data_IF_280691643252
#
_entry.id   IF_280691643252
#
_cell.length_a   1.000
_cell.length_b   1.000
_cell.length_c   1.000
_cell.angle_alpha   90.00
_cell.angle_beta   90.00
_cell.angle_gamma   90.00
#
_symmetry.space_group_name_H-M   'P 1'
#
loop_
_entity.id
_entity.type
_entity.pdbx_description
1 polymer ?
#
# COMPACT_ATOMS: atom_id res chain seq x y z
N UNK A 1 -22.64 -18.94 48.43
CA UNK A 1 -23.93 -19.72 48.17
C UNK A 1 -24.73 -18.13 47.79
N UNK A 2 -25.58 -18.35 46.81
CA UNK A 2 -25.98 -19.52 45.86
C UNK A 2 -26.13 -18.94 44.58
N UNK A 3 -25.67 -18.66 43.65
CA UNK A 3 -26.76 -19.60 42.44
C UNK A 3 -27.80 -18.64 41.70
N UNK A 4 -27.81 -18.54 40.67
CA UNK A 4 -27.27 -18.72 39.34
C UNK A 4 -28.57 -18.36 38.07
N UNK A 5 -27.57 -18.47 36.91
CA UNK A 5 -28.66 -19.12 35.65
C UNK A 5 -29.85 -17.71 35.33
N UNK A 6 -30.46 -17.95 33.87
CA UNK A 6 -29.56 -18.27 32.54
C UNK A 6 -30.60 -17.71 31.23
N UNK A 7 -30.06 -17.15 30.53
CA UNK A 7 -29.95 -17.81 29.09
C UNK A 7 -31.24 -17.95 28.16
N UNK A 8 -30.83 -17.67 27.00
CA UNK A 8 -31.55 -17.80 25.95
C UNK A 8 -31.78 -17.11 24.44
N UNK A 9 -30.73 -16.95 23.78
CA UNK A 9 -31.15 -17.68 22.02
C UNK A 9 -32.32 -17.55 21.59
N UNK A 10 -32.62 -16.97 20.70
CA UNK A 10 -31.97 -16.75 19.31
C UNK A 10 -33.69 -17.66 18.90
N UNK A 11 -33.63 -16.77 17.01
CA UNK A 11 -34.68 -17.44 16.25
C UNK A 11 -36.17 -17.26 15.87
N UNK A 12 -36.17 -16.10 15.03
CA UNK A 12 -36.90 -17.23 13.72
C UNK A 12 -38.36 -17.43 13.72
N UNK A 13 -39.05 -16.89 12.96
CA UNK A 13 -40.66 -17.53 12.62
C UNK A 13 -41.40 -16.15 12.02
N UNK A 14 -41.45 -16.49 10.99
CA UNK A 14 -42.84 -17.06 9.84
C UNK A 14 -43.43 -15.90 9.57
N UNK A 15 -43.91 -15.02 8.11
CA UNK A 15 -44.38 -14.13 7.74
C UNK A 15 -45.89 -15.27 7.33
N UNK A 16 -47.09 -15.02 7.97
CA UNK A 16 -48.20 -15.47 6.81
C UNK A 16 -48.80 -14.42 6.34
N UNK A 17 -48.91 -14.78 4.51
CA UNK A 17 -49.86 -13.45 3.91
C UNK A 17 -51.35 -13.74 4.29
N UNK A 18 -52.18 -12.81 4.23
CA UNK A 18 -53.36 -12.32 5.18
C UNK A 18 -53.97 -10.64 4.54
N UNK A 19 -54.60 -11.02 3.96
CA UNK A 19 -55.75 -9.72 3.56
C UNK A 19 -55.57 -8.40 3.10
N UNK A 20 -55.32 -7.87 2.27
CA UNK A 20 -56.28 -6.38 1.49
C UNK A 20 -57.85 -6.55 1.88
N UNK A 21 -57.69 -5.24 2.73
CA UNK A 21 -59.20 -4.72 2.80
C UNK A 21 -58.69 -3.09 2.67
N UNK A 22 -60.22 -2.88 1.73
CA UNK A 22 -59.97 -1.56 1.25
C UNK A 22 -60.14 -0.10 1.99
N UNK A 23 -59.89 1.19 1.19
CA UNK A 23 -59.71 2.38 1.66
C UNK A 23 -61.13 2.62 2.87
N UNK A 24 -60.58 3.55 3.88
CA UNK A 24 -61.31 4.30 4.52
C UNK A 24 -60.30 5.69 4.55
N UNK A 25 -60.62 7.09 3.89
CA UNK A 25 -59.93 8.16 3.86
C UNK A 25 -59.90 8.89 5.42
N UNK A 26 -59.05 7.96 6.16
CA UNK A 26 -58.90 9.17 7.34
C UNK A 26 -57.60 10.75 6.53
N UNK A 27 -59.31 11.58 6.38
CA UNK A 27 -58.75 13.34 6.42
C UNK A 27 -57.95 13.46 7.75
N UNK A 28 -56.70 13.40 7.44
CA UNK A 28 -55.62 14.09 8.63
C UNK A 28 -55.70 15.74 8.57
N UNK A 29 -56.14 16.14 10.06
CA UNK A 29 -56.57 17.12 10.60
C UNK A 29 -55.27 18.04 10.24
N UNK A 30 -56.07 19.36 9.74
CA UNK A 30 -54.89 20.45 9.63
C UNK A 30 -53.74 20.77 10.87
N UNK A 31 -54.16 20.34 11.69
CA UNK A 31 -53.63 20.36 13.23
C UNK A 31 -52.58 19.00 13.12
N UNK A 32 -52.28 18.12 12.23
CA UNK A 32 -51.34 17.31 12.73
C UNK A 32 -50.41 17.52 11.66
N UNK A 33 -50.28 18.47 10.35
CA UNK A 33 -50.05 18.85 9.16
C UNK A 33 -48.86 20.47 9.38
N UNK A 34 -49.62 20.96 10.61
CA UNK A 34 -48.89 21.95 11.35
C UNK A 34 -47.77 21.28 12.25
N UNK A 35 -47.59 20.47 13.04
CA UNK A 35 -46.62 19.63 13.57
C UNK A 35 -45.56 19.45 13.12
N UNK A 36 -45.82 18.93 11.62
CA UNK A 36 -44.58 18.01 10.90
C UNK A 36 -43.83 19.21 10.34
N UNK A 37 -44.15 20.66 10.55
CA UNK A 37 -43.36 21.66 10.25
C UNK A 37 -41.88 22.20 10.99
N UNK A 38 -42.10 21.43 11.81
CA UNK A 38 -41.26 22.12 13.15
C UNK A 38 -39.81 20.93 13.05
N UNK A 39 -39.37 20.03 12.27
CA UNK A 39 -38.50 19.38 12.30
C UNK A 39 -37.74 19.58 10.88
N UNK A 40 -37.69 21.11 10.41
CA UNK A 40 -36.75 21.40 9.60
C UNK A 40 -35.31 21.04 10.49
N UNK A 41 -34.39 20.45 9.53
CA UNK A 41 -33.14 20.16 9.50
C UNK A 41 -32.54 21.63 9.98
N UNK A 42 -31.71 22.18 10.94
CA UNK A 42 -31.64 23.02 11.40
C UNK A 42 -30.35 23.46 10.39
N UNK A 43 -29.99 23.91 9.26
CA UNK A 43 -28.73 23.85 8.56
C UNK A 43 -28.09 25.26 8.21
N UNK A 44 -27.58 25.08 9.20
CA UNK A 44 -26.29 25.60 9.85
C UNK A 44 -25.39 26.68 8.94
N UNK A 45 -26.01 27.30 7.80
CA UNK A 45 -25.12 28.16 6.50
C UNK A 45 -23.45 28.15 7.47
N UNK A 46 -22.78 27.10 7.18
CA UNK A 46 -21.14 27.30 7.41
C UNK A 46 -20.18 28.00 6.60
N UNK A 47 -20.72 27.88 5.12
CA UNK A 47 -19.57 28.24 4.05
C UNK A 47 -20.46 29.26 3.32
N UNK A 48 -20.08 30.33 3.17
CA UNK A 48 -20.69 31.60 2.44
C UNK A 48 -19.59 31.84 1.37
N UNK A 49 -20.37 32.85 0.40
CA UNK A 49 -19.59 33.46 -0.59
C UNK A 49 -18.32 34.50 0.03
N UNK A 50 -18.24 35.29 1.22
CA UNK A 50 -17.29 35.39 1.68
C UNK A 50 -16.11 34.67 2.29
N UNK A 51 -17.13 33.12 3.02
CA UNK A 51 -15.19 32.31 2.89
C UNK A 51 -14.45 31.92 2.22
N UNK A 52 -15.50 31.98 0.49
CA UNK A 52 -15.00 30.86 -0.16
C UNK A 52 -13.59 32.04 -1.00
N UNK A 53 -14.57 33.22 -0.61
CA UNK A 53 -13.46 34.21 -1.30
C UNK A 53 -12.19 34.54 -0.56
N UNK A 54 -12.18 34.16 0.35
CA UNK A 54 -10.80 34.36 1.12
C UNK A 54 -10.35 33.08 1.88
N UNK A 55 -10.81 31.54 1.32
CA UNK A 55 -10.27 30.29 1.47
C UNK A 55 -8.77 29.89 0.67
N UNK A 56 -7.93 30.10 1.30
CA UNK A 56 -6.68 29.67 0.54
C UNK A 56 -6.59 28.02 0.45
N UNK A 57 -6.66 27.44 -0.70
CA UNK A 57 -6.59 26.24 -0.91
C UNK A 57 -4.98 25.58 -0.58
N UNK A 58 -5.17 24.32 0.27
CA UNK A 58 -3.72 23.79 0.09
C UNK A 58 -3.46 23.20 -1.12
N UNK A 59 -1.94 22.80 -1.25
CA UNK A 59 -1.41 22.43 -2.44
C UNK A 59 -2.20 21.02 -2.97
N UNK A 60 -2.21 20.60 -4.00
CA UNK A 60 -3.35 19.64 -4.49
C UNK A 60 -3.06 18.31 -4.32
N UNK A 61 -1.83 17.65 -3.75
CA UNK A 61 -1.13 16.25 -2.95
C UNK A 61 -1.95 16.63 -1.84
N UNK A 62 -1.84 17.66 -0.82
CA UNK A 62 -2.52 17.79 0.48
C UNK A 62 -4.12 17.66 0.62
N UNK A 63 -4.63 18.66 -0.50
CA UNK A 63 -5.85 18.37 -0.25
C UNK A 63 -6.46 17.06 -0.84
N UNK A 64 -5.55 16.07 -1.29
CA UNK A 64 -5.88 14.45 -1.97
C UNK A 64 -5.15 13.39 -0.79
N UNK A 65 -4.82 14.46 0.49
CA UNK A 65 -4.16 13.38 1.61
C UNK A 65 -3.07 12.51 1.40
N UNK A 66 -2.41 12.71 0.30
CA UNK A 66 -1.01 11.60 -0.91
C UNK A 66 0.03 12.08 -0.17
N UNK A 67 0.16 13.23 0.40
CA UNK A 67 1.48 13.70 0.78
C UNK A 67 1.89 14.88 1.70
N UNK A 68 2.63 14.64 2.61
CA UNK A 68 3.58 15.59 3.22
C UNK A 68 4.38 15.79 2.91
N UNK A 69 4.24 17.78 2.67
CA UNK A 69 4.94 18.63 2.38
C UNK A 69 5.94 18.98 3.45
N UNK A 70 6.13 19.03 4.46
CA UNK A 70 7.09 19.07 5.70
C UNK A 70 8.42 17.93 5.57
N UNK A 71 7.84 16.76 5.48
CA UNK A 71 8.97 15.56 5.53
C UNK A 71 9.40 15.51 4.09
N UNK A 72 8.85 15.94 2.97
CA UNK A 72 9.23 15.93 1.42
C UNK A 72 10.07 16.98 1.30
N UNK A 73 10.10 18.04 1.50
CA UNK A 73 11.05 19.17 2.10
C UNK A 73 12.31 18.69 2.32
N UNK A 74 12.53 18.50 3.49
CA UNK A 74 13.80 17.80 4.02
C UNK A 74 14.30 16.34 2.81
N UNK A 75 13.80 15.75 2.75
CA UNK A 75 13.95 14.60 1.67
C UNK A 75 14.12 14.96 0.43
N UNK A 76 14.04 15.88 -0.07
CA UNK A 76 14.45 16.93 -1.43
C UNK A 76 14.90 17.68 -1.46
N UNK A 77 15.52 18.50 -0.41
CA UNK A 77 16.69 19.58 -0.30
C UNK A 77 17.99 19.19 -0.65
N UNK A 78 18.61 19.28 -0.95
CA UNK A 78 20.54 18.77 -1.45
C UNK A 78 20.91 20.48 -0.52
N UNK A 79 22.31 19.92 -0.53
CA UNK A 79 23.30 21.25 -0.01
C UNK A 79 23.55 21.52 -1.56
N UNK A 80 23.57 23.05 -1.21
CA UNK A 80 24.00 23.80 -2.36
C UNK A 80 25.06 24.00 -3.20
N UNK A 81 26.40 23.28 -2.42
CA UNK A 81 27.61 22.99 -2.42
C UNK A 81 27.80 22.03 -3.48
N UNK A 82 26.42 20.90 -3.53
CA UNK A 82 27.00 19.51 -4.62
C UNK A 82 25.85 19.89 -5.53
N UNK A 83 25.67 21.59 -6.13
CA UNK A 83 25.08 21.55 -7.69
C UNK A 83 23.85 20.42 -7.93
N UNK A 84 24.08 20.06 -9.27
CA UNK A 84 23.06 19.46 -9.99
C UNK A 84 23.11 17.51 -9.54
N UNK A 85 23.76 17.11 -8.63
CA UNK A 85 24.18 16.22 -7.66
C UNK A 85 22.51 16.03 -7.23
N UNK A 86 21.67 14.45 -7.77
CA UNK A 86 20.67 13.85 -7.55
C UNK A 86 20.35 13.56 -5.77
N UNK A 87 19.39 13.78 -5.21
CA UNK A 87 18.86 13.13 -4.11
C UNK A 87 18.08 11.83 -3.80
N UNK A 88 18.42 10.77 -4.24
CA UNK A 88 17.75 9.57 -4.39
C UNK A 88 17.08 9.41 -3.41
N UNK A 89 16.26 9.04 -3.35
CA UNK A 89 14.84 8.50 -2.73
C UNK A 89 14.48 7.08 -2.85
N UNK A 90 14.68 6.43 -1.99
CA UNK A 90 13.67 5.06 -2.14
C UNK A 90 12.00 5.40 -1.32
N UNK A 91 11.35 5.19 -2.45
CA UNK A 91 10.02 5.43 -2.22
C UNK A 91 9.43 3.79 -1.85
N UNK A 92 8.80 4.13 -0.59
CA UNK A 92 8.08 2.90 -0.36
C UNK A 92 6.62 2.93 0.01
N UNK A 93 5.42 2.16 -0.84
CA UNK A 93 4.35 2.34 -1.08
C UNK A 93 3.36 1.31 -0.80
N UNK A 94 2.51 1.12 0.23
CA UNK A 94 1.61 -0.20 0.21
C UNK A 94 -0.23 0.62 0.00
N UNK A 95 -0.27 -0.37 -0.99
CA UNK A 95 -1.83 -0.34 -1.35
C UNK A 95 -2.33 -1.92 -0.64
N UNK A 96 -3.74 -1.64 -0.84
CA UNK A 96 -3.91 -2.55 0.03
C UNK A 96 -4.03 -4.34 -0.46
N UNK A 97 -3.07 -4.52 -1.38
CA UNK A 97 -3.01 -5.57 -2.57
C UNK A 97 -1.47 -6.17 -2.87
N UNK A 98 -0.70 -4.84 -3.37
CA UNK A 98 0.63 -4.62 -3.71
C UNK A 98 0.90 -3.65 -2.76
N UNK A 99 2.78 -3.92 -3.03
CA UNK A 99 3.64 -3.05 -2.89
C UNK A 99 4.48 -2.64 -3.60
N UNK A 100 5.04 -1.21 -3.32
CA UNK A 100 5.65 -0.39 -4.96
C UNK A 100 6.34 0.08 -3.68
N UNK A 101 7.79 -0.21 -4.76
CA UNK A 101 9.39 0.26 -4.54
C UNK A 101 9.91 0.66 -5.44
N UNK A 102 9.89 2.09 -5.64
CA UNK A 102 10.61 2.87 -6.60
C UNK A 102 12.29 3.75 -6.05
N UNK A 103 12.86 3.64 -6.65
CA UNK A 103 13.88 4.72 -6.81
C UNK A 103 13.63 5.94 -7.41
N UNK A 104 13.48 7.31 -6.75
CA UNK A 104 13.00 8.43 -7.27
C UNK A 104 14.28 9.44 -7.02
N UNK A 105 14.54 10.59 -8.08
CA UNK A 105 15.46 11.74 -7.88
C UNK A 105 14.24 13.05 -7.87
N UNK A 106 14.36 14.08 -7.65
CA UNK A 106 13.69 15.31 -7.67
C UNK A 106 13.75 16.02 -8.77
N UNK A 107 12.85 16.48 -9.84
CA UNK A 107 13.33 18.02 -10.70
C UNK A 107 11.95 18.77 -10.50
N UNK A 108 12.40 20.16 -11.20
CA UNK A 108 11.20 21.04 -11.32
C UNK A 108 9.99 20.60 -12.06
N UNK A 109 10.11 19.64 -13.13
CA UNK A 109 9.31 19.62 -13.98
C UNK A 109 8.32 18.03 -13.18
N UNK A 110 9.18 17.42 -12.26
CA UNK A 110 8.63 16.05 -11.82
C UNK A 110 9.50 15.45 -11.29
N UNK A 111 9.01 14.21 -10.59
CA UNK A 111 9.93 13.59 -9.81
C UNK A 111 10.22 12.11 -10.92
N UNK A 112 11.52 12.17 -11.56
CA UNK A 112 12.20 10.55 -12.37
C UNK A 112 12.26 9.13 -11.86
N UNK A 113 12.05 8.22 -12.07
CA UNK A 113 11.98 7.01 -11.81
C UNK A 113 13.16 6.90 -12.15
N UNK A 114 14.24 6.25 -11.20
CA UNK A 114 14.97 5.36 -11.70
C UNK A 114 15.05 3.87 -12.34
N UNK A 115 14.15 3.40 -11.18
CA UNK A 115 13.94 1.98 -10.91
C UNK A 115 12.53 1.91 -10.33
N UNK A 116 12.08 1.04 -10.36
CA UNK A 116 10.79 0.46 -9.86
C UNK A 116 10.74 -1.14 -9.88
N UNK A 117 10.45 -1.71 -8.66
CA UNK A 117 9.61 -2.75 -8.27
C UNK A 117 8.76 -2.83 -7.50
N UNK A 118 7.36 -4.11 -7.51
CA UNK A 118 6.28 -4.12 -7.47
C UNK A 118 5.96 -5.71 -6.84
N UNK A 119 5.12 -5.65 -5.88
CA UNK A 119 5.00 -7.11 -5.49
C UNK A 119 4.60 -8.42 -6.34
N UNK A 120 3.99 -7.57 -7.00
CA UNK A 120 2.83 -8.73 -8.21
C UNK A 120 4.33 -9.34 -9.18
N UNK A 121 5.08 -8.80 -9.23
CA UNK A 121 6.62 -9.45 -10.28
C UNK A 121 7.07 -10.80 -9.04
N UNK A 122 6.54 -10.11 -7.88
CA UNK A 122 7.52 -11.54 -7.56
C UNK A 122 7.19 -12.99 -7.72
N UNK A 123 5.68 -13.42 -8.37
CA UNK A 123 5.36 -14.18 -8.74
C UNK A 123 6.13 -15.08 -9.80
N UNK A 124 6.66 -14.21 -10.51
CA UNK A 124 7.83 -15.14 -11.17
C UNK A 124 9.04 -15.31 -10.70
N UNK A 125 8.70 -15.08 -9.63
CA UNK A 125 10.62 -15.25 -8.55
C UNK A 125 10.15 -16.92 -7.53
N UNK A 126 8.72 -17.37 -8.07
CA UNK A 126 7.97 -18.17 -6.94
C UNK A 126 7.26 -17.90 -5.99
N UNK A 127 7.35 -16.70 -5.76
CA UNK A 127 6.04 -16.28 -4.20
C UNK A 127 5.10 -15.65 -5.02
N UNK A 128 4.20 -16.87 -5.21
CA UNK A 128 2.76 -16.92 -5.81
C UNK A 128 1.72 -16.04 -4.33
N UNK A 129 2.23 -16.48 -3.46
CA UNK A 129 1.03 -15.63 -2.18
C UNK A 129 1.72 -14.74 -1.78
N UNK A 130 0.47 -14.54 -0.61
CA UNK A 130 1.06 -13.45 0.55
C UNK A 130 1.81 -12.41 -0.45
N UNK A 131 1.71 -11.42 -1.00
CA UNK A 131 2.07 -10.27 -1.48
C UNK A 131 2.38 -9.04 -1.10
N UNK A 132 1.52 -9.45 0.36
CA UNK A 132 1.29 -8.49 1.11
C UNK A 132 1.49 -8.71 3.02
N UNK A 133 2.77 -9.63 3.10
CA UNK A 133 3.37 -9.84 3.85
C UNK A 133 4.93 -9.03 4.40
N UNK A 134 4.92 -9.19 5.62
CA UNK A 134 6.53 -8.54 5.63
C UNK A 134 7.68 -9.02 5.04
N UNK A 135 8.06 -9.96 4.71
CA UNK A 135 8.96 -11.53 3.67
C UNK A 135 8.67 -10.56 2.25
N UNK A 136 7.40 -10.86 1.71
CA UNK A 136 7.47 -10.14 0.48
C UNK A 136 8.08 -8.41 0.39
N UNK A 137 7.62 -7.25 1.37
CA UNK A 137 8.21 -6.34 1.35
C UNK A 137 9.91 -6.37 1.56
N UNK A 138 10.23 -7.50 2.42
CA UNK A 138 11.68 -7.34 2.00
C UNK A 138 11.92 -8.15 0.70
N UNK A 139 11.95 -8.76 0.06
CA UNK A 139 11.77 -9.51 -1.37
C UNK A 139 11.57 -8.03 -2.23
N UNK A 140 11.10 -7.37 -2.12
CA UNK A 140 10.87 -6.08 -3.29
C UNK A 140 11.70 -5.39 -3.00
N UNK A 141 12.44 -4.92 -2.01
CA UNK A 141 13.28 -4.13 -1.27
C UNK A 141 14.77 -4.57 -2.48
N UNK A 142 14.90 -6.09 -1.76
CA UNK A 142 15.80 -6.87 -2.85
C UNK A 142 15.89 -6.96 -4.62
N UNK A 143 14.79 -6.92 -4.56
CA UNK A 143 14.71 -6.94 -6.15
C UNK A 143 15.13 -5.41 -7.03
N UNK A 144 14.34 -4.34 -6.06
CA UNK A 144 14.97 -3.05 -6.64
C UNK A 144 15.98 -3.20 -6.69
N UNK A 145 16.58 -3.15 -5.20
CA UNK A 145 17.68 -2.82 -5.04
C UNK A 145 19.21 -3.60 -6.31
N UNK A 146 18.75 -4.93 -6.66
CA UNK A 146 19.71 -5.47 -7.98
C UNK A 146 19.07 -4.93 -9.11
N UNK A 147 17.91 -4.92 -9.36
CA UNK A 147 17.37 -3.54 -10.55
C UNK A 147 18.50 -2.85 -10.95
N UNK A 148 18.17 -1.78 -9.91
CA UNK A 148 19.01 -0.64 -9.53
C UNK A 148 20.97 -0.73 -10.08
N UNK A 149 21.76 -1.75 -8.92
CA UNK A 149 22.93 -2.32 -9.06
C UNK A 149 23.12 -2.66 -10.55
N UNK A 150 22.30 -3.57 -11.26
CA UNK A 150 22.45 -4.12 -12.58
C UNK A 150 22.52 -2.72 -13.44
N UNK A 151 21.72 -1.68 -13.65
CA UNK A 151 21.80 -0.67 -14.13
C UNK A 151 22.36 0.52 -14.03
N UNK A 152 23.38 0.52 -12.95
CA UNK A 152 24.25 1.10 -12.87
C UNK A 152 25.57 0.54 -13.10
N UNK A 153 25.61 -0.35 -13.18
CA UNK A 153 26.63 -1.61 -13.41
C UNK A 153 28.02 -1.37 -12.27
N UNK A 154 26.51 -1.68 -11.13
CA UNK A 154 27.35 -2.43 -9.64
C UNK A 154 27.20 -3.08 -8.71
N UNK A 155 26.73 -4.46 -9.97
CA UNK A 155 26.13 -5.48 -9.36
C UNK A 155 27.08 -6.60 -8.47
N UNK A 156 28.58 -6.57 -9.57
CA UNK A 156 29.75 -7.25 -8.86
C UNK A 156 30.69 -6.38 -8.03
N UNK A 157 30.53 -5.32 -7.42
CA UNK A 157 31.45 -4.38 -6.67
C UNK A 157 30.53 -4.48 -5.40
N UNK A 158 29.00 -4.65 -5.32
CA UNK A 158 28.21 -4.40 -3.88
C UNK A 158 27.01 -5.27 -3.78
N UNK A 159 27.78 -6.99 -3.85
CA UNK A 159 26.90 -8.15 -3.82
C UNK A 159 26.41 -7.66 -2.10
N UNK A 160 25.96 -7.25 -1.19
CA UNK A 160 25.74 -6.92 -0.29
C UNK A 160 25.58 -8.51 0.80
N UNK A 161 24.74 -8.24 1.34
CA UNK A 161 24.74 -10.20 2.13
C UNK A 161 23.92 -10.32 1.55
N UNK A 162 24.86 -12.22 1.69
CA UNK A 162 24.25 -13.08 1.01
C UNK A 162 23.36 -14.08 1.19
N UNK A 163 23.37 -14.38 2.62
CA UNK A 163 22.43 -15.36 3.57
C UNK A 163 21.65 -13.96 4.50
N UNK A 164 20.34 -14.03 4.38
CA UNK A 164 19.93 -12.95 5.19
C UNK A 164 19.99 -13.58 6.76
N UNK A 165 20.60 -13.03 7.73
CA UNK A 165 21.05 -13.43 8.66
C UNK A 165 19.83 -12.70 10.21
N UNK A 166 19.70 -11.57 9.01
CA UNK A 166 19.22 -10.70 10.39
C UNK A 166 19.95 -9.88 10.86
N UNK A 167 21.20 -10.05 10.69
CA UNK A 167 22.10 -9.17 11.21
C UNK A 167 22.01 -7.66 10.63
N UNK A 168 22.41 -6.87 11.12
CA UNK A 168 22.60 -5.57 11.21
C UNK A 168 23.89 -4.66 10.47
N UNK A 169 23.67 -4.74 9.19
CA UNK A 169 24.83 -4.52 8.34
C UNK A 169 24.49 -3.16 7.47
N UNK A 170 25.51 -2.08 7.44
CA UNK A 170 25.23 -1.14 6.39
C UNK A 170 26.31 -1.54 5.47
N UNK A 171 25.99 -1.46 3.72
CA UNK A 171 26.88 -2.07 3.32
C UNK A 171 28.16 -0.35 3.29
N UNK A 172 29.17 -0.82 3.21
CA UNK A 172 30.14 -0.19 3.27
C UNK A 172 30.84 0.25 2.24
N UNK A 173 31.94 1.16 1.87
CA UNK A 173 32.79 1.35 0.66
C UNK A 173 33.36 0.05 0.54
N UNK A 174 33.60 0.01 -1.10
CA UNK A 174 34.17 -1.64 -1.28
C UNK A 174 35.36 -0.38 -2.02
N UNK A 175 36.78 -1.10 -1.69
CA UNK A 175 37.73 -0.76 -2.22
C UNK A 175 37.79 -1.89 -3.68
N UNK A 176 37.87 -0.73 -4.90
CA UNK A 176 37.98 -1.50 -6.06
C UNK A 176 39.22 -1.48 -6.86
N UNK A 177 39.73 -2.26 -7.91
CA UNK A 177 40.58 -2.15 -8.61
C UNK A 177 41.10 -0.50 -8.94
N UNK A 178 40.36 0.06 -9.00
CA UNK A 178 39.80 1.28 -9.79
C UNK A 178 40.52 2.29 -8.82
N UNK A 179 40.19 2.02 -7.25
CA UNK A 179 39.84 2.74 -6.77
C UNK A 179 38.91 2.43 -5.39
N UNK A 180 39.02 3.24 -4.45
CA UNK A 180 37.26 3.07 -3.34
C UNK A 180 36.31 4.09 -4.23
N UNK A 181 35.56 3.08 -4.39
CA UNK A 181 34.16 3.01 -5.16
C UNK A 181 32.86 3.04 -3.83
N UNK A 182 32.00 4.25 -3.86
CA UNK A 182 30.89 4.29 -2.56
C UNK A 182 29.69 3.68 -3.23
N UNK A 183 29.31 2.99 -1.66
CA UNK A 183 27.73 2.63 -2.58
C UNK A 183 26.50 3.36 -2.99
N UNK A 184 26.00 2.87 -3.87
CA UNK A 184 24.89 3.85 -4.16
C UNK A 184 24.15 4.32 -2.81
N UNK A 185 23.65 5.74 -3.03
CA UNK A 185 22.80 6.10 -1.50
C UNK A 185 21.80 6.24 -1.63
N UNK A 186 20.57 5.83 -0.87
CA UNK A 186 19.62 5.88 -1.31
C UNK A 186 18.58 6.66 0.27
N UNK A 187 17.86 7.75 0.37
CA UNK A 187 17.09 8.06 1.98
C UNK A 187 15.57 7.54 1.81
N UNK A 188 15.12 6.96 2.44
CA UNK A 188 13.89 5.81 2.54
C UNK A 188 12.55 7.23 2.54
N UNK A 189 11.83 7.24 1.94
CA UNK A 189 10.92 7.74 1.63
C UNK A 189 9.34 7.22 2.11
N UNK A 190 9.03 6.87 3.51
CA UNK A 190 8.13 6.80 3.68
C UNK A 190 6.45 7.49 3.40
N UNK A 191 6.59 8.67 3.24
CA UNK A 191 5.55 8.89 2.93
C UNK A 191 4.75 9.55 4.18
N UNK A 192 3.56 8.46 4.32
CA UNK A 192 2.49 8.95 5.19
C UNK A 192 1.70 8.04 6.01
N UNK A 193 2.82 6.63 5.68
CA UNK A 193 2.96 5.58 6.86
C UNK A 193 3.66 5.85 8.41
N UNK A 194 2.90 5.62 9.59
CA UNK A 194 3.54 6.02 10.32
C UNK A 194 4.14 4.71 10.67
N UNK A 195 5.68 5.61 11.18
CA UNK A 195 6.73 4.84 11.56
C UNK A 195 7.13 3.93 13.54
N UNK A 196 6.37 2.85 13.08
CA UNK A 196 6.07 2.11 14.53
C UNK A 196 7.36 1.25 14.11
N UNK A 197 7.66 0.63 15.66
CA UNK A 197 8.79 -1.32 15.18
C UNK A 197 7.84 -1.55 14.63
N UNK A 198 8.47 -2.96 13.62
CA UNK A 198 8.24 -4.05 13.33
C UNK A 198 7.20 -3.51 11.50
N UNK A 199 6.88 -2.43 11.35
CA UNK A 199 6.44 -1.63 10.23
C UNK A 199 6.73 -2.59 8.74
N UNK A 200 5.77 -3.19 7.69
CA UNK A 200 6.68 -3.27 6.97
C UNK A 200 7.44 -2.88 5.76
N UNK A 201 7.50 -1.35 6.21
CA UNK A 201 8.26 -0.24 5.41
C UNK A 201 9.74 -0.10 5.90
N UNK A 202 10.05 -1.45 7.11
CA UNK A 202 11.26 -1.51 7.12
C UNK A 202 11.50 -2.71 6.26
N UNK A 203 10.52 -3.86 6.32
CA UNK A 203 11.15 -4.71 5.77
C UNK A 203 11.89 -4.22 4.08
N UNK A 204 10.98 -3.38 3.32
CA UNK A 204 11.56 -3.30 2.06
C UNK A 204 12.85 -2.66 2.05
N UNK A 205 13.19 -1.34 2.99
CA UNK A 205 14.17 -0.80 3.35
C UNK A 205 15.15 -1.68 3.69
N UNK A 206 14.95 -2.94 4.90
CA UNK A 206 16.14 -3.85 4.80
C UNK A 206 16.32 -5.02 3.68
N UNK A 207 15.91 -5.07 2.81
CA UNK A 207 15.95 -5.92 1.70
C UNK A 207 16.83 -4.79 0.59
N UNK A 208 16.40 -3.87 0.75
CA UNK A 208 17.04 -2.82 -0.58
C UNK A 208 18.84 -2.51 0.53
N UNK A 209 18.64 -2.91 1.63
CA UNK A 209 19.82 -2.67 2.02
C UNK A 209 21.02 -4.01 1.89
N UNK A 210 20.60 -5.34 2.26
CA UNK A 210 21.10 -6.20 2.29
C UNK A 210 21.41 -6.28 0.55
N UNK A 211 20.82 -6.30 -0.54
CA UNK A 211 21.22 -6.03 -1.56
C UNK A 211 22.08 -5.00 -2.20
N UNK A 212 22.53 -4.55 -1.16
CA UNK A 212 23.81 -3.35 -1.74
C UNK A 212 23.49 -1.87 -2.26
N UNK A 213 22.33 -1.17 -1.69
CA UNK A 213 22.34 -0.13 -1.62
C UNK A 213 22.45 0.38 -0.69
N UNK A 214 23.26 1.29 -0.06
CA UNK A 214 23.08 2.24 0.75
C UNK A 214 22.00 3.04 1.50
N UNK A 215 21.16 2.60 2.43
CA UNK A 215 20.28 2.91 2.96
C UNK A 215 20.44 3.59 3.99
N UNK A 216 21.00 4.92 4.67
CA UNK A 216 20.99 4.96 6.71
C UNK A 216 19.83 4.66 7.31
N UNK A 217 19.94 3.84 8.33
CA UNK A 217 18.73 3.56 8.96
C UNK A 217 19.67 3.07 10.23
N UNK A 218 18.68 2.43 11.32
CA UNK A 218 19.38 2.55 12.72
C UNK A 218 18.17 1.12 12.55
N UNK A 219 18.83 -0.25 13.79
CA UNK A 219 18.31 -1.16 13.77
C UNK A 219 16.76 -1.17 15.09
N UNK A 220 16.55 0.06 15.53
CA UNK A 220 15.70 0.09 16.47
C UNK A 220 14.05 0.25 15.94
N UNK A 221 13.74 -0.35 14.56
CA UNK A 221 12.62 -0.06 14.04
C UNK A 221 12.31 -1.59 13.58
N UNK A 222 13.70 -2.48 13.47
CA UNK A 222 13.02 -3.82 13.24
C UNK A 222 12.31 -4.90 13.87
N UNK A 223 11.26 -5.68 13.56
CA UNK A 223 10.92 -6.68 14.81
C UNK A 223 11.79 -7.13 15.08
N UNK A 224 11.91 -8.06 16.47
CA UNK A 224 12.45 -8.28 17.39
C UNK A 224 13.58 -7.04 18.39
N UNK A 225 13.29 -5.91 18.16
CA UNK A 225 13.75 -4.77 18.68
C UNK A 225 13.61 -4.67 19.96
N UNK A 226 14.35 -4.65 21.19
CA UNK A 226 13.46 -4.52 22.60
C UNK A 226 13.99 -3.23 22.59
N UNK A 227 12.89 -2.13 22.97
CA UNK A 227 13.42 -1.26 24.12
C UNK A 227 14.21 -1.04 25.17
N UNK A 228 14.16 -1.67 25.69
CA UNK A 228 14.45 -1.67 27.29
C UNK A 228 15.98 -2.10 26.88
N UNK A 229 16.32 -3.16 26.58
CA UNK A 229 17.90 -3.69 26.61
C UNK A 229 18.20 -3.31 25.42
N UNK A 230 17.50 -2.63 24.82
CA UNK A 230 18.10 -1.90 23.48
C UNK A 230 18.96 -2.70 22.48
N UNK A 231 18.46 -4.06 22.23
CA UNK A 231 19.09 -5.16 21.70
C UNK A 231 18.41 -5.34 20.43
N UNK A 232 18.93 -6.15 19.41
CA UNK A 232 17.56 -6.37 17.93
C UNK A 232 18.16 -7.76 18.35
N UNK A 233 17.04 -8.66 18.59
CA UNK A 233 16.85 -10.02 18.43
C UNK A 233 17.01 -10.33 16.56
N UNK A 234 18.08 -10.74 16.54
CA UNK A 234 18.32 -11.36 14.96
C UNK A 234 18.01 -12.53 14.58
N UNK A 235 17.42 -13.44 15.32
CA UNK A 235 16.44 -14.43 15.22
C UNK A 235 15.03 -14.42 14.72
N UNK A 236 15.02 -13.03 15.56
CA UNK A 236 13.24 -12.49 15.19
C UNK A 236 13.31 -12.44 13.97
N UNK A 237 14.33 -11.61 13.77
CA UNK A 237 14.32 -10.60 12.65
C UNK A 237 14.48 -11.69 11.13
N UNK A 238 15.31 -12.91 11.39
CA UNK A 238 15.52 -13.54 10.25
C UNK A 238 14.11 -14.31 10.09
N UNK A 239 13.43 -14.70 11.18
CA UNK A 239 12.00 -15.89 11.28
C UNK A 239 11.04 -14.77 10.31
N UNK A 240 10.90 -13.56 10.51
CA UNK A 240 10.34 -11.89 9.77
C UNK A 240 10.76 -12.09 8.44
N UNK A 241 11.84 -12.34 7.92
CA UNK A 241 12.72 -12.35 6.23
C UNK A 241 11.89 -13.71 5.64
N UNK A 242 12.13 -14.71 6.47
CA UNK A 242 11.52 -15.86 6.03
C UNK A 242 10.08 -16.49 5.74
N UNK A 243 9.47 -15.22 6.92
CA UNK A 243 7.92 -15.70 6.59
C UNK A 243 7.24 -16.58 7.79
N UNK A 244 8.76 -16.99 8.77
CA UNK A 244 7.94 -17.68 10.17
C UNK A 244 6.99 -17.39 10.90
N UNK A 245 6.46 -16.22 11.00
CA UNK A 245 5.96 -15.42 11.72
C UNK A 245 4.01 -16.05 10.89
N UNK A 246 4.25 -16.09 9.58
CA UNK A 246 3.59 -16.97 8.70
C UNK A 246 2.65 -17.96 8.87
N UNK A 247 4.08 -19.03 8.92
CA UNK A 247 3.62 -20.39 9.05
C UNK A 247 3.12 -21.13 10.53
N UNK A 248 3.73 -20.06 11.30
CA UNK A 248 3.09 -20.53 12.89
C UNK A 248 1.86 -20.00 13.14
N UNK A 249 1.15 -18.88 12.39
CA UNK A 249 -0.05 -18.62 12.76
C UNK A 249 -0.59 -19.62 11.48
N UNK A 250 -0.28 -20.38 10.63
CA UNK A 250 -0.78 -21.24 9.94
C UNK A 250 -0.88 -22.33 10.63
N UNK A 251 0.17 -23.18 11.43
CA UNK A 251 0.03 -24.00 12.16
C UNK A 251 -0.85 -24.01 13.35
N UNK A 252 -0.99 -22.30 14.12
CA UNK A 252 -1.95 -22.45 15.36
C UNK A 252 -3.44 -22.17 14.51
N UNK A 253 -3.48 -21.71 13.76
CA UNK A 253 -5.01 -21.85 12.75
C UNK A 253 -5.55 -23.18 12.60
N UNK A 254 -4.39 -24.14 12.30
CA UNK A 254 -4.86 -25.47 12.11
C UNK A 254 -5.18 -26.09 12.81
N UNK A 255 -4.86 -26.11 14.51
CA UNK A 255 -5.17 -27.15 15.52
C UNK A 255 -6.12 -26.18 16.11
N UNK A 256 -6.64 -24.43 15.89
CA UNK A 256 -7.30 -24.16 17.10
C UNK A 256 -8.71 -24.08 15.87
N UNK A 257 -8.64 -23.68 14.42
CA UNK A 257 -10.14 -23.12 13.84
C UNK A 257 -10.21 -23.22 12.43
N UNK A 258 -9.77 -24.52 12.00
CA UNK A 258 -10.30 -25.00 10.52
C UNK A 258 -10.93 -24.06 9.89
N UNK A 259 -11.94 -23.35 9.95
CA UNK A 259 -12.84 -22.58 9.31
C UNK A 259 -12.27 -21.45 9.19
N UNK A 260 -11.64 -20.72 10.28
CA UNK A 260 -10.84 -19.45 10.13
C UNK A 260 -9.22 -19.87 8.90
N UNK A 261 -8.73 -21.30 9.06
CA UNK A 261 -7.64 -21.65 8.38
C UNK A 261 -8.07 -21.61 6.48
N UNK A 262 -9.02 -22.53 6.29
CA UNK A 262 -9.81 -22.43 5.24
C UNK A 262 -10.29 -21.19 4.55
N UNK A 263 -10.76 -20.19 5.10
CA UNK A 263 -11.14 -18.63 5.28
C UNK A 263 -10.43 -18.10 4.34
N UNK A 264 -8.89 -17.42 5.16
CA UNK A 264 -7.88 -16.88 5.31
C UNK A 264 -7.05 -17.37 4.64
N UNK A 265 -6.34 -18.62 3.96
CA UNK A 265 -5.39 -19.52 3.39
C UNK A 265 -6.14 -19.90 1.95
N UNK A 266 -6.79 -19.95 1.96
CA UNK A 266 -7.91 -20.36 0.84
C UNK A 266 -6.63 -20.88 -0.69
N UNK A 267 -6.25 -19.46 -1.13
CA UNK A 267 -4.85 -19.23 -2.00
C UNK A 267 -4.14 -20.24 -1.73
N UNK A 268 -3.37 -20.50 -0.58
CA UNK A 268 -2.35 -21.08 -0.06
C UNK A 268 -2.86 -22.64 -0.07
N UNK A 269 -4.05 -23.43 0.13
CA UNK A 269 -4.65 -24.84 -0.45
C UNK A 269 -4.80 -24.58 -1.99
N UNK A 270 -4.88 -23.87 -2.43
CA UNK A 270 -4.98 -23.67 -3.79
C UNK A 270 -3.80 -24.05 -4.48
N UNK A 271 -2.94 -23.86 -3.96
CA UNK A 271 -1.58 -23.95 -4.54
C UNK A 271 -0.62 -24.67 -3.93
N UNK A 272 -1.08 -25.66 -2.57
CA UNK A 272 -0.25 -26.84 -1.86
C UNK A 272 0.88 -26.40 -1.45
N UNK A 273 0.51 -25.63 -0.68
CA UNK A 273 1.87 -24.45 -0.03
C UNK A 273 1.42 -24.50 1.32
N UNK A 274 2.20 -25.49 1.91
CA UNK A 274 2.05 -25.57 3.39
C UNK A 274 3.20 -24.93 4.36
N UNK A 275 3.09 -25.15 5.94
CA UNK A 275 3.81 -24.03 6.72
C UNK A 275 5.72 -23.95 6.47
N UNK A 276 5.85 -25.29 6.29
CA UNK A 276 7.15 -25.68 6.41
C UNK A 276 7.64 -25.63 4.88
N UNK A 277 7.16 -25.17 4.03
CA UNK A 277 7.44 -25.06 2.66
C UNK A 277 7.37 -23.50 2.38
N UNK A 278 7.46 -22.73 3.23
CA UNK A 278 7.39 -21.56 3.56
C UNK A 278 8.80 -20.48 3.07
N UNK A 279 9.95 -20.69 4.14
CA UNK A 279 11.11 -20.63 4.05
C UNK A 279 11.78 -20.87 2.79
N UNK A 280 11.73 -22.33 2.84
CA UNK A 280 12.60 -22.34 1.34
C UNK A 280 11.66 -21.59 0.01
N UNK A 281 10.78 -21.38 -0.40
CA UNK A 281 10.20 -20.42 -1.25
C UNK A 281 10.66 -19.01 -1.26
N UNK A 282 10.71 -18.60 0.11
CA UNK A 282 11.75 -17.04 -0.02
C UNK A 282 13.40 -17.48 -0.20
N UNK A 283 13.51 -18.73 0.52
CA UNK A 283 15.60 -18.89 -0.17
C UNK A 283 15.76 -18.97 -1.40
N UNK A 284 14.99 -19.60 -2.15
CA UNK A 284 14.95 -19.94 -3.35
C UNK A 284 14.20 -18.94 -4.38
N UNK A 285 13.58 -17.34 -3.54
CA UNK A 285 12.91 -16.30 -4.40
C UNK A 285 14.03 -15.51 -4.39
N UNK A 286 15.22 -15.38 -3.25
CA UNK A 286 16.19 -14.61 -2.83
C UNK A 286 17.06 -14.91 -3.70
N UNK A 287 17.34 -16.14 -3.95
CA UNK A 287 18.47 -16.23 -4.74
C UNK A 287 18.08 -16.17 -6.66
N UNK A 288 17.02 -16.04 -6.61
CA UNK A 288 16.32 -16.13 -8.09
C UNK A 288 16.50 -14.86 -8.19
N UNK A 289 16.02 -14.01 -7.62
CA UNK A 289 16.16 -12.46 -7.80
C UNK A 289 17.36 -12.00 -7.94
N UNK A 290 18.06 -12.53 -7.63
CA UNK A 290 19.94 -12.34 -7.26
C UNK A 290 20.41 -12.70 -8.80
N UNK A 291 20.18 -13.74 -9.26
CA UNK A 291 20.57 -14.06 -10.74
C UNK A 291 19.67 -13.11 -11.99
N UNK A 292 18.21 -12.84 -11.75
CA UNK A 292 18.04 -12.13 -12.88
C UNK A 292 16.77 -11.43 -12.45
N UNK A 293 16.84 -9.84 -11.95
CA UNK A 293 16.54 -9.02 -11.44
C UNK A 293 15.07 -8.61 -12.18
N UNK A 294 15.42 -9.02 -13.90
CA UNK A 294 14.81 -8.56 -15.09
C UNK A 294 13.75 -9.30 -15.47
N UNK A 295 13.36 -10.43 -15.15
CA UNK A 295 12.68 -11.67 -15.51
C UNK A 295 11.92 -11.61 -16.01
N UNK A 296 11.61 -11.56 -17.05
CA UNK A 296 9.58 -11.60 -18.38
C UNK A 296 9.16 -12.19 -17.39
N UNK A 297 7.27 -11.74 -17.39
CA UNK A 297 6.11 -12.79 -17.09
C UNK A 297 5.97 -13.57 -18.52
N UNK A 298 5.74 -15.00 -18.42
CA UNK A 298 5.60 -15.49 -19.81
C UNK A 298 4.23 -15.82 -19.56
N UNK A 299 3.70 -15.83 -18.83
CA UNK A 299 1.96 -15.60 -18.33
C UNK A 299 1.52 -14.80 -19.07
N UNK A 300 2.16 -13.77 -19.31
CA UNK A 300 1.37 -12.21 -19.41
C UNK A 300 1.06 -12.25 -21.02
N UNK A 301 -0.23 -12.69 -20.92
CA UNK A 301 -1.09 -12.51 -22.57
C UNK A 301 -0.56 -11.28 -23.35
N UNK A 302 -0.67 -11.06 -24.44
CA UNK A 302 -0.60 -10.08 -25.50
C UNK A 302 -1.23 -8.59 -24.63
N UNK A 303 -0.27 -7.63 -24.19
CA UNK A 303 -0.94 -6.12 -23.73
C UNK A 303 -1.75 -5.51 -25.04
N UNK A 304 -2.66 -5.37 -24.78
CA UNK A 304 -3.57 -4.06 -26.01
C UNK A 304 -3.03 -3.09 -25.69
N UNK A 305 -2.79 -2.66 -27.06
CA UNK A 305 -2.16 -0.71 -26.72
C UNK A 305 -2.31 0.01 -26.18
N UNK A 306 -1.72 1.16 -26.30
CA UNK A 306 -2.57 2.43 -25.35
C UNK A 306 -3.44 3.77 -26.01
N UNK A 307 -3.63 2.90 -27.68
CA UNK A 307 -4.33 3.76 -28.31
C UNK A 307 -5.94 3.06 -28.30
N UNK A 308 -5.90 1.60 -27.96
CA UNK A 308 -7.09 1.18 -27.71
C UNK A 308 -7.23 0.60 -25.99
N UNK A 309 -6.41 1.23 -25.42
CA UNK A 309 -7.37 1.42 -24.10
C UNK A 309 -7.70 2.66 -23.90
N UNK A 310 -7.06 4.04 -24.79
CA UNK A 310 -7.68 5.22 -24.68
C UNK A 310 -9.24 5.38 -25.35
N UNK A 311 -9.02 4.72 -26.54
CA UNK A 311 -10.49 4.30 -26.94
C UNK A 311 -11.71 3.53 -26.12
N UNK A 312 -11.14 2.72 -25.42
CA UNK A 312 -12.10 2.43 -24.52
C UNK A 312 -12.68 3.18 -23.54
N UNK A 313 -11.56 3.60 -22.76
CA UNK A 313 -12.07 4.73 -21.53
C UNK A 313 -13.08 5.91 -22.12
N UNK A 314 -12.67 6.21 -23.39
CA UNK A 314 -13.52 7.73 -23.63
C UNK A 314 -14.72 7.25 -23.46
N UNK A 315 -15.73 6.00 -23.96
CA UNK A 315 -17.02 4.84 -24.13
C UNK A 315 -17.67 6.00 -22.86
N UNK A 316 -16.97 5.45 -21.54
CA UNK A 316 -17.31 5.94 -20.20
C UNK A 316 -17.16 7.36 -19.55
N UNK A 317 -16.40 7.97 -20.18
CA UNK A 317 -16.16 9.53 -19.73
C UNK A 317 -17.44 10.00 -20.45
N UNK A 318 -18.06 10.83 -19.52
CA UNK A 318 -19.53 11.81 -19.86
C UNK A 318 -18.23 13.07 -20.04
N UNK A 319 -19.23 13.65 -21.10
CA UNK A 319 -18.69 14.94 -21.96
C UNK A 319 -19.40 16.16 -20.64
N UNK A 320 -18.40 17.33 -21.27
CA UNK A 320 -19.11 18.65 -20.65
C UNK A 320 -19.93 19.01 -21.39
N UNK A 321 -21.40 19.39 -20.80
CA UNK A 321 -22.51 20.16 -21.69
C UNK A 321 -21.98 21.32 -22.43
N UNK A 322 -22.04 21.64 -23.90
CA UNK A 322 -22.22 22.94 -23.48
C UNK A 322 -22.83 24.19 -23.19
N UNK A 323 -22.39 25.36 -23.72
CA UNK A 323 -23.02 26.43 -22.69
C UNK A 323 -24.97 26.70 -23.68
N UNK A 324 -25.19 26.30 -24.54
CA UNK A 324 -26.34 26.27 -25.69
C UNK A 324 -27.06 25.03 -25.18
N UNK A 325 -26.06 23.81 -24.76
CA UNK A 325 -27.19 22.89 -24.10
C UNK A 325 -28.05 22.82 -22.80
N UNK A 326 -27.27 23.87 -22.36
CA UNK A 326 -27.38 23.66 -20.53
C UNK A 326 -28.39 25.14 -20.81
N UNK A 327 -28.11 26.00 -21.63
CA UNK A 327 -29.12 27.44 -21.99
C UNK A 327 -30.80 26.40 -22.50
N UNK A 328 -30.43 25.55 -23.34
CA UNK A 328 -31.88 25.50 -23.48
C UNK A 328 -32.36 24.37 -22.55
N UNK A 329 -31.90 23.29 -21.92
CA UNK A 329 -31.82 22.39 -20.86
C UNK A 329 -32.78 23.90 -19.52
N UNK A 330 -32.10 24.87 -19.22
CA UNK A 330 -32.52 25.47 -18.31
C UNK A 330 -33.96 26.10 -18.94
N UNK A 331 -34.21 26.88 -20.31
CA UNK A 331 -35.76 27.00 -20.35
C UNK A 331 -36.57 26.43 -20.77
N UNK A 332 -36.14 24.56 -20.97
CA UNK A 332 -37.17 23.68 -20.63
C UNK A 332 -37.32 23.10 -19.36
N UNK A 333 -36.66 23.63 -18.49
CA UNK A 333 -37.12 23.50 -16.81
C UNK A 333 -38.06 23.99 -16.61
N UNK A 334 -37.96 25.73 -17.30
CA UNK A 334 -38.49 26.80 -16.79
C UNK A 334 -39.81 26.53 -16.92
N UNK A 335 -39.89 26.12 -18.46
CA UNK A 335 -41.99 26.23 -18.93
C UNK A 335 -41.88 24.74 -18.35
N UNK A 336 -41.78 23.70 -17.94
CA UNK A 336 -41.71 22.47 -16.88
C UNK A 336 -42.63 22.70 -15.50
N UNK A 337 -41.87 23.88 -14.95
CA UNK A 337 -42.17 24.80 -13.65
C UNK A 337 -43.66 25.58 -14.12
N UNK A 338 -43.50 26.21 -15.30
CA UNK A 338 -44.18 27.20 -15.18
C UNK A 338 -45.79 27.20 -15.24
#
# INVERSE_FOLDING_TARGET
MVKALESSSSNGGFCPAGVLQDASETTISEAQIADSRSLQPFTKLVKNRPYFSRFQTKFKRRRQGKTDYYARKRLITQAKNKYNSPKYRLVVRFTNRDIITQIVTAEISGDKVLACAYSHELKRYGIKNGLTNWSAAYATGLLLARRTLKKLGLDEDFTGVEEADGEYTLTEAAETDEGSRRPFKAVLDVGLHRTSTGARVFAAMKGASDGGIFVPHSENRFPGYDIESKELDTETLRKYIFGGHVAEYMEGLADDDEERYQSQFCKYLENDLDAGELEEMYSNAHAAIREDPFKKDEDAGPKKSKAEWKAESLKYKKAKLTKEEKEARIQAKIRELA
#
